data_IF_112457434751
#
_entry.id   IF_112457434751
#
_cell.length_a   1.000
_cell.length_b   1.000
_cell.length_c   1.000
_cell.angle_alpha   90.00
_cell.angle_beta   90.00
_cell.angle_gamma   90.00
#
_symmetry.space_group_name_H-M   'P 1'
#
loop_
_entity.id
_entity.type
_entity.pdbx_description
1 polymer ?
#
# COMPACT_ATOMS: atom_id res chain seq x y z
N UNK A 1 -6.65 27.54 18.97
CA UNK A 1 -5.93 27.83 17.62
C UNK A 1 -4.68 26.82 17.01
N UNK A 2 -3.81 26.56 17.85
CA UNK A 2 -2.82 25.59 17.73
C UNK A 2 -3.11 24.04 17.42
N UNK A 3 -4.22 23.37 18.08
CA UNK A 3 -4.69 21.77 18.17
C UNK A 3 -5.17 21.60 16.88
N UNK A 4 -6.00 22.72 16.31
CA UNK A 4 -6.42 22.68 14.89
C UNK A 4 -5.27 22.17 13.84
N UNK A 5 -4.33 23.14 14.18
CA UNK A 5 -3.11 23.07 13.08
C UNK A 5 -2.44 22.13 13.22
N UNK A 6 -2.00 21.30 14.58
CA UNK A 6 -1.49 20.24 14.73
C UNK A 6 -1.94 18.86 14.34
N UNK A 7 -3.50 18.93 14.19
CA UNK A 7 -4.60 17.75 13.74
C UNK A 7 -3.92 18.03 12.07
N UNK A 8 -4.50 19.05 11.38
CA UNK A 8 -4.46 19.00 10.22
C UNK A 8 -2.71 18.55 9.61
N UNK A 9 -1.72 18.88 10.34
CA UNK A 9 -0.78 18.24 10.10
C UNK A 9 -0.38 16.94 9.96
N UNK A 10 -1.21 16.25 11.51
CA UNK A 10 -1.05 14.66 11.70
C UNK A 10 -1.14 13.96 10.95
N UNK A 11 -2.72 14.76 10.14
CA UNK A 11 -3.20 13.76 9.28
C UNK A 11 -2.66 13.97 7.75
N UNK A 12 -1.88 14.88 7.46
CA UNK A 12 -1.54 14.91 6.08
C UNK A 12 0.25 14.18 6.12
N UNK A 13 0.27 14.08 7.18
CA UNK A 13 1.51 13.11 7.08
C UNK A 13 1.09 11.55 7.32
N UNK A 14 0.43 11.56 7.76
CA UNK A 14 -0.57 10.06 7.66
C UNK A 14 -0.53 9.55 6.19
N UNK A 15 -1.06 10.74 5.99
CA UNK A 15 -1.78 10.65 4.20
C UNK A 15 -0.54 10.16 3.48
N UNK A 16 0.59 10.96 3.58
CA UNK A 16 1.89 10.77 2.96
C UNK A 16 2.72 9.43 3.36
N UNK A 17 2.53 9.25 4.36
CA UNK A 17 2.93 7.41 4.88
C UNK A 17 2.31 6.45 4.23
N UNK A 18 0.87 6.48 4.00
CA UNK A 18 0.64 5.93 3.41
C UNK A 18 1.07 5.75 1.92
N UNK A 19 0.85 6.82 1.29
CA UNK A 19 1.41 6.96 -0.08
C UNK A 19 2.70 6.22 -0.28
N UNK A 20 3.80 7.09 0.72
CA UNK A 20 5.05 6.17 0.01
C UNK A 20 5.00 4.82 0.98
N UNK A 21 4.62 4.58 1.72
CA UNK A 21 4.80 3.10 1.91
C UNK A 21 3.73 2.08 0.96
N UNK A 22 2.92 2.34 0.12
CA UNK A 22 2.33 1.66 -0.76
C UNK A 22 3.26 1.93 -2.53
N UNK A 23 3.66 3.23 -2.45
CA UNK A 23 4.97 3.22 -3.79
C UNK A 23 6.18 1.83 -3.43
N UNK A 24 6.87 2.39 -1.88
CA UNK A 24 7.79 0.90 -1.39
C UNK A 24 7.08 0.43 -1.79
N UNK A 25 6.09 -0.67 -1.46
CA UNK A 25 5.75 -2.13 -1.58
C UNK A 25 5.31 -2.39 -2.93
N UNK A 26 5.04 -1.66 -3.84
CA UNK A 26 5.12 -2.03 -5.19
C UNK A 26 6.12 -2.37 -5.54
N UNK A 27 7.69 -1.24 -5.18
CA UNK A 27 8.77 -1.37 -5.53
C UNK A 27 9.39 -2.59 -5.07
N UNK A 28 8.98 -2.93 -4.04
CA UNK A 28 9.55 -4.31 -3.15
C UNK A 28 8.84 -5.80 -4.01
N UNK A 29 7.68 -5.61 -4.23
CA UNK A 29 6.90 -6.59 -4.94
C UNK A 29 8.07 -6.72 -6.35
N UNK A 30 8.21 -5.53 -7.40
CA UNK A 30 8.89 -5.33 -8.36
C UNK A 30 9.78 -6.59 -8.27
N UNK A 31 10.99 -5.46 -7.06
CA UNK A 31 12.34 -6.28 -7.23
C UNK A 31 12.13 -7.86 -6.86
N UNK A 32 11.40 -8.28 -5.59
CA UNK A 32 11.27 -9.51 -5.48
C UNK A 32 10.83 -10.50 -6.73
N UNK A 33 9.96 -9.90 -7.96
CA UNK A 33 9.62 -10.52 -9.17
C UNK A 33 10.72 -10.72 -9.93
N UNK A 34 11.04 -9.67 -9.94
CA UNK A 34 12.60 -9.33 -10.56
C UNK A 34 13.71 -10.24 -10.92
N UNK A 35 13.58 -10.36 -9.52
CA UNK A 35 14.94 -11.02 -9.30
C UNK A 35 15.34 -12.42 -8.41
N UNK A 36 13.90 -12.89 -8.47
CA UNK A 36 14.01 -14.34 -8.16
C UNK A 36 14.88 -14.74 -6.42
N UNK A 37 14.99 -13.62 -6.13
CA UNK A 37 15.09 -14.03 -4.46
C UNK A 37 13.70 -14.25 -3.93
N UNK A 38 13.45 -15.26 -2.86
CA UNK A 38 12.53 -15.20 -1.93
C UNK A 38 12.87 -14.38 -0.81
N UNK A 39 12.94 -13.23 -1.32
CA UNK A 39 12.17 -11.97 -0.51
C UNK A 39 11.17 -12.39 0.16
N UNK A 40 11.04 -12.15 1.59
CA UNK A 40 9.35 -12.73 2.22
C UNK A 40 8.55 -11.75 2.35
N UNK A 41 8.41 -10.64 1.53
CA UNK A 41 7.31 -9.93 0.99
C UNK A 41 6.02 -10.24 0.73
N UNK A 42 6.25 -11.89 0.22
CA UNK A 42 4.57 -12.34 -0.21
C UNK A 42 4.41 -12.81 1.41
N UNK A 43 4.85 -13.39 2.17
CA UNK A 43 4.60 -13.66 3.57
C UNK A 43 4.12 -12.13 3.94
N UNK A 44 4.67 -11.32 4.26
CA UNK A 44 4.56 -9.93 4.55
C UNK A 44 3.47 -8.91 3.86
N UNK A 45 2.68 -9.47 2.86
CA UNK A 45 1.91 -8.78 1.56
C UNK A 45 0.88 -8.03 2.76
N UNK A 46 0.31 -9.18 3.24
CA UNK A 46 -0.98 -8.51 4.20
C UNK A 46 -0.55 -7.24 5.28
N UNK A 47 0.55 -7.18 5.60
CA UNK A 47 0.92 -5.96 6.98
C UNK A 47 1.26 -5.02 5.63
N UNK A 48 1.99 -4.87 4.76
CA UNK A 48 1.72 -3.44 3.84
C UNK A 48 0.73 -3.62 3.28
N UNK A 49 -0.31 -4.17 3.12
CA UNK A 49 -1.74 -3.91 2.40
C UNK A 49 -2.33 -3.24 3.94
N UNK A 50 -2.39 -3.84 4.85
CA UNK A 50 -3.12 -3.36 6.19
C UNK A 50 -2.26 -1.92 6.58
N UNK A 51 -0.89 -2.18 6.28
CA UNK A 51 -0.09 -0.65 6.90
C UNK A 51 -0.94 0.33 6.06
N UNK A 52 -1.06 0.25 4.79
CA UNK A 52 -1.33 1.00 3.60
C UNK A 52 -2.96 2.07 3.87
N UNK A 53 -3.62 0.82 3.81
CA UNK A 53 -5.11 0.65 4.58
C UNK A 53 -5.41 1.70 5.53
N UNK A 54 -4.89 1.33 6.40
CA UNK A 54 -5.12 1.94 7.83
C UNK A 54 -5.25 3.14 8.06
N UNK A 55 -3.59 3.49 7.34
CA UNK A 55 -3.06 4.90 7.38
C UNK A 55 -3.70 5.79 5.98
N UNK A 56 -3.95 5.13 5.23
CA UNK A 56 -4.79 5.92 3.95
C UNK A 56 -6.72 6.48 4.60
N UNK A 57 -7.35 5.64 5.14
CA UNK A 57 -8.34 5.75 5.60
C UNK A 57 -8.18 6.86 6.78
N UNK A 58 -7.41 6.88 8.30
CA UNK A 58 -6.94 7.50 8.94
C UNK A 58 -7.26 9.14 8.42
N UNK A 59 -6.17 9.27 7.39
CA UNK A 59 -6.59 10.54 6.73
C UNK A 59 -7.69 11.09 6.00
N UNK A 60 -8.08 10.10 5.22
CA UNK A 60 -9.36 10.63 4.72
C UNK A 60 -10.69 11.44 5.79
N UNK A 61 -10.30 11.54 6.97
CA UNK A 61 -10.66 12.11 8.22
C UNK A 61 -10.38 13.94 8.40
N UNK A 62 -8.96 14.05 7.41
CA UNK A 62 -8.78 15.50 7.30
C UNK A 62 -9.08 15.86 5.93
N UNK A 63 -9.72 17.18 5.98
CA UNK A 63 -10.31 17.32 4.51
C UNK A 63 -9.53 17.87 3.65
N UNK A 64 -7.88 18.34 4.08
CA UNK A 64 -6.95 18.57 3.20
C UNK A 64 -5.81 17.54 3.04
N UNK A 65 -6.03 15.94 3.46
CA UNK A 65 -5.47 15.21 3.25
C UNK A 65 -6.29 13.89 2.85
N UNK A 66 -7.55 13.93 2.64
CA UNK A 66 -8.57 13.15 1.65
C UNK A 66 -8.09 12.96 0.16
N UNK A 67 -7.08 13.74 -0.53
CA UNK A 67 -6.63 13.36 -1.78
C UNK A 67 -5.63 12.31 -1.30
N UNK A 68 -4.19 12.52 -0.49
CA UNK A 68 -3.84 11.76 -0.03
C UNK A 68 -4.08 10.35 0.09
N UNK A 69 -5.29 10.11 1.41
CA UNK A 69 -6.13 8.87 1.69
C UNK A 69 -6.39 8.23 0.39
N UNK A 70 -6.94 8.84 -0.70
CA UNK A 70 -7.70 8.21 -1.70
C UNK A 70 -6.31 7.47 -2.35
N UNK A 71 -5.11 8.39 -2.81
CA UNK A 71 -4.09 7.42 -3.14
C UNK A 71 -3.82 6.65 -2.71
N UNK A 72 -3.57 6.23 -1.03
CA UNK A 72 -3.12 5.69 -0.68
C UNK A 72 -4.14 4.20 -0.67
N UNK A 73 -5.34 4.44 -0.85
CA UNK A 73 -6.39 3.18 -1.16
C UNK A 73 -6.67 2.54 -2.19
N UNK A 74 -6.26 3.68 -3.38
CA UNK A 74 -5.96 3.21 -4.46
C UNK A 74 -4.75 2.13 -4.75
N UNK A 75 -3.35 2.71 -4.25
CA UNK A 75 -2.29 1.75 -4.55
C UNK A 75 -2.14 0.58 -3.74
N UNK A 76 -2.89 0.93 -2.42
CA UNK A 76 -3.22 -0.44 -1.92
C UNK A 76 -4.36 -1.79 -2.97
N UNK A 77 -5.19 -0.80 -3.33
CA UNK A 77 -6.22 -2.03 -3.91
C UNK A 77 -5.24 -2.65 -5.17
N UNK A 78 -4.39 -1.65 -5.83
CA UNK A 78 -4.06 -1.93 -7.28
C UNK A 78 -2.78 -3.14 -7.00
N UNK A 79 -2.15 -3.10 -5.66
CA UNK A 79 -1.03 -3.55 -5.19
C UNK A 79 -1.90 -5.50 -4.77
N UNK A 80 -2.96 -5.03 -4.51
CA UNK A 80 -4.12 -6.54 -3.88
C UNK A 80 -4.17 -7.23 -5.71
N UNK A 81 -4.69 -6.50 -6.25
CA UNK A 81 -5.28 -6.54 -7.63
C UNK A 81 -3.73 -7.23 -8.51
N UNK A 82 -2.91 -6.34 -8.71
CA UNK A 82 -1.90 -6.58 -9.56
C UNK A 82 -1.10 -7.82 -8.91
N UNK A 83 -0.96 -8.32 -7.49
CA UNK A 83 -0.73 -9.60 -6.87
C UNK A 83 -1.50 -11.06 -7.30
N UNK A 84 -2.72 -10.72 -7.12
CA UNK A 84 -3.50 -11.70 -7.65
C UNK A 84 -3.33 -12.02 -8.84
N UNK A 85 -3.23 -11.07 -9.95
CA UNK A 85 -3.24 -11.16 -11.57
C UNK A 85 -1.47 -12.06 -11.47
N UNK A 86 -0.58 -11.96 -10.94
CA UNK A 86 0.12 -12.42 -11.10
C UNK A 86 0.38 -14.05 -10.57
N UNK A 87 -0.23 -14.11 -9.21
CA UNK A 87 -0.47 -15.30 -8.80
C UNK A 87 -1.71 -16.35 -9.63
N UNK A 88 -2.85 -16.10 -10.05
CA UNK A 88 -3.43 -16.74 -11.36
C UNK A 88 -2.69 -16.79 -12.86
N UNK A 89 -1.91 -15.72 -13.31
CA UNK A 89 -1.11 -16.30 -14.00
C UNK A 89 0.12 -17.40 -14.03
N UNK A 90 0.44 -17.13 -12.76
CA UNK A 90 1.73 -18.40 -12.52
C UNK A 90 0.95 -19.17 -12.07
N UNK A 91 0.05 -20.07 -11.62
CA UNK A 91 -0.88 -20.92 -11.68
C UNK A 91 -1.64 -21.71 -12.42
N UNK A 92 -1.79 -20.68 -13.53
CA UNK A 92 -2.15 -21.18 -14.58
C UNK A 92 -1.09 -21.88 -16.00
N UNK A 93 0.45 -21.49 -15.49
CA UNK A 93 1.45 -22.16 -16.12
C UNK A 93 2.24 -23.07 -15.14
N UNK A 94 1.83 -22.89 -14.23
CA UNK A 94 2.58 -24.31 -13.09
C UNK A 94 1.23 -24.33 -12.14
N UNK A 95 0.11 -25.51 -12.57
CA UNK A 95 -1.13 -25.31 -11.61
C UNK A 95 -0.68 -26.29 -10.33
N UNK A 96 -0.89 -26.04 -9.10
CA UNK A 96 -0.26 -26.53 -7.87
C UNK A 96 0.78 -25.93 -7.55
N UNK A 97 1.53 -24.65 -7.60
CA UNK A 97 3.03 -24.31 -7.11
C UNK A 97 3.13 -24.49 -5.33
#
# INVERSE_FOLDING_TARGET
MELDKVKVVSFRIIGWFSVITGVLALLLLNISMLSGYDISFMEQLSFWVSAILISGLVSLFGRHSRPLGLWGIGIALFLIFFTGVIFFLGWMIVPFP
#
